data_IF_299950380886
#
_entry.id   IF_299950380886
#
_cell.length_a   1.000
_cell.length_b   1.000
_cell.length_c   1.000
_cell.angle_alpha   90.00
_cell.angle_beta   90.00
_cell.angle_gamma   90.00
#
_symmetry.space_group_name_H-M   'P 1'
#
loop_
_entity.id
_entity.type
_entity.pdbx_description
1 polymer ?
#
# COMPACT_ATOMS: atom_id res chain seq x y z
N UNK A 1 -5.29 17.52 -21.71
CA UNK A 1 -4.50 17.25 -21.92
C UNK A 1 -4.61 15.51 -22.23
N UNK A 2 -3.76 14.82 -22.82
CA UNK A 2 -3.68 13.59 -23.29
C UNK A 2 -4.07 12.63 -22.67
N UNK A 3 -4.62 11.44 -23.03
CA UNK A 3 -4.86 10.69 -21.74
C UNK A 3 -4.02 9.83 -20.96
N UNK A 4 -3.07 9.81 -21.96
CA UNK A 4 -1.77 9.01 -21.29
C UNK A 4 -1.40 9.54 -20.12
N UNK A 5 -1.00 10.93 -20.03
CA UNK A 5 -0.94 11.94 -18.95
C UNK A 5 -2.44 12.27 -18.19
N UNK A 6 -3.46 12.27 -18.50
CA UNK A 6 -3.97 12.32 -17.24
C UNK A 6 -3.88 10.95 -16.80
N UNK A 7 -4.44 9.78 -17.27
CA UNK A 7 -4.03 8.23 -16.28
C UNK A 7 -2.61 8.23 -15.54
N UNK A 8 -1.63 9.10 -15.91
CA UNK A 8 0.06 8.82 -15.24
C UNK A 8 -0.38 10.04 -14.32
N UNK A 9 -1.46 11.28 -14.30
CA UNK A 9 -1.73 11.98 -12.91
C UNK A 9 -2.94 11.30 -12.36
N UNK A 10 -3.43 11.02 -12.76
CA UNK A 10 -4.54 10.46 -11.67
C UNK A 10 -4.03 9.07 -10.58
N UNK A 11 -3.16 8.27 -11.54
CA UNK A 11 -2.18 7.43 -10.99
C UNK A 11 -1.08 7.76 -10.18
N UNK A 12 -0.47 9.07 -10.26
CA UNK A 12 0.57 9.23 -8.78
C UNK A 12 0.70 10.59 -8.23
N UNK A 13 -0.49 11.12 -8.47
CA UNK A 13 -1.23 12.00 -7.76
C UNK A 13 -1.40 11.75 -6.09
N UNK A 14 -2.17 10.87 -6.26
CA UNK A 14 -2.44 10.26 -4.69
C UNK A 14 -1.72 9.51 -3.81
N UNK A 15 -0.96 8.94 -4.82
CA UNK A 15 1.25 8.46 -4.22
C UNK A 15 1.57 9.58 -3.83
N UNK A 16 1.46 10.51 -4.10
CA UNK A 16 2.45 11.90 -3.98
C UNK A 16 1.33 12.83 -2.87
N UNK A 17 -0.14 12.58 -3.19
CA UNK A 17 -0.70 13.47 -1.86
C UNK A 17 -0.50 12.54 -0.53
N UNK A 18 -0.50 11.31 -0.79
CA UNK A 18 -0.41 10.14 0.83
C UNK A 18 1.50 10.20 1.31
N UNK A 19 2.08 10.51 0.26
CA UNK A 19 3.76 10.83 0.35
C UNK A 19 3.98 12.17 1.61
N UNK A 20 3.01 13.18 0.53
CA UNK A 20 2.60 14.45 1.59
C UNK A 20 2.41 14.74 2.55
N UNK A 21 0.99 13.94 2.98
CA UNK A 21 0.58 13.48 4.20
C UNK A 21 1.35 13.03 5.36
N UNK A 22 1.85 11.86 4.58
CA UNK A 22 2.91 11.42 5.89
C UNK A 22 3.63 11.72 6.39
N UNK A 23 4.46 12.74 5.43
CA UNK A 23 5.70 13.40 5.73
C UNK A 23 5.42 14.44 6.90
N UNK A 24 3.98 15.00 6.52
CA UNK A 24 3.38 15.74 7.49
C UNK A 24 2.88 15.23 8.86
N UNK A 25 2.60 14.12 8.97
CA UNK A 25 1.91 13.17 10.26
C UNK A 25 3.46 13.13 11.15
N UNK A 26 4.51 12.58 9.99
CA UNK A 26 5.65 12.56 10.89
C UNK A 26 6.20 13.65 11.69
N UNK A 27 6.37 14.59 11.15
CA UNK A 27 6.53 16.01 11.62
C UNK A 27 6.00 16.45 12.73
N UNK A 28 4.24 16.01 12.52
CA UNK A 28 3.47 16.56 13.60
C UNK A 28 3.59 15.89 15.04
N UNK A 29 4.83 14.77 14.66
CA UNK A 29 4.94 13.90 16.79
C UNK A 29 3.75 12.94 16.95
N UNK A 30 2.55 12.36 15.96
CA UNK A 30 1.59 11.73 16.36
C UNK A 30 1.94 10.24 16.82
N UNK A 31 2.99 10.11 16.52
CA UNK A 31 3.51 8.50 16.77
C UNK A 31 3.67 7.78 18.21
N UNK A 32 3.95 8.78 19.26
CA UNK A 32 4.39 8.88 20.60
C UNK A 32 3.30 8.29 21.75
N UNK A 33 1.82 8.18 21.26
CA UNK A 33 1.12 7.39 22.07
C UNK A 33 0.75 6.38 21.18
N UNK A 34 1.00 5.37 20.79
CA UNK A 34 0.64 4.62 20.21
C UNK A 34 1.11 3.02 20.69
N UNK A 35 0.38 2.28 20.74
CA UNK A 35 0.47 1.01 21.71
C UNK A 35 1.64 0.16 20.62
N UNK A 36 3.10 0.22 21.45
CA UNK A 36 3.36 -1.43 20.56
C UNK A 36 3.12 -2.23 20.98
N UNK A 37 3.23 -3.66 19.74
CA UNK A 37 2.73 -4.64 19.86
C UNK A 37 3.44 -5.54 20.24
N UNK A 38 4.38 -6.45 21.82
CA UNK A 38 5.69 -6.81 21.86
C UNK A 38 6.29 -7.96 20.53
N UNK A 39 5.23 -8.45 19.95
CA UNK A 39 5.51 -9.36 18.71
C UNK A 39 5.16 -9.09 17.47
N UNK A 40 5.62 -9.14 16.53
CA UNK A 40 5.25 -9.36 15.75
C UNK A 40 5.34 -10.91 14.86
N UNK A 41 4.46 -10.80 13.58
CA UNK A 41 4.42 -12.69 12.97
C UNK A 41 6.04 -12.59 12.52
N UNK A 42 6.28 -14.45 12.65
CA UNK A 42 7.52 -14.86 12.72
C UNK A 42 7.73 -14.53 11.06
N UNK A 43 9.27 -14.42 10.39
CA UNK A 43 9.44 -13.99 9.50
C UNK A 43 8.30 -14.88 8.02
N UNK A 44 8.69 -16.03 8.39
CA UNK A 44 8.32 -17.43 7.24
C UNK A 44 6.66 -16.79 7.59
N UNK A 45 5.90 -16.47 8.44
CA UNK A 45 4.54 -16.05 8.74
C UNK A 45 3.92 -15.11 7.76
N UNK A 46 5.06 -14.04 7.94
CA UNK A 46 5.59 -12.61 7.12
C UNK A 46 5.63 -13.09 5.68
N UNK A 47 6.21 -13.60 4.93
CA UNK A 47 6.84 -13.94 3.78
C UNK A 47 5.51 -14.79 3.38
N UNK A 48 4.83 -15.62 3.96
CA UNK A 48 3.51 -15.96 3.09
C UNK A 48 2.21 -15.21 3.21
N UNK A 49 2.18 -14.19 3.83
CA UNK A 49 1.05 -12.92 3.75
C UNK A 49 1.84 -12.32 2.71
N UNK A 50 2.99 -11.74 2.12
CA UNK A 50 3.48 -11.04 1.07
C UNK A 50 3.11 -11.99 -0.25
N UNK A 51 3.60 -13.60 -0.03
CA UNK A 51 3.01 -14.03 -1.04
C UNK A 51 1.60 -14.42 -1.57
N UNK A 52 0.89 -14.23 -0.49
CA UNK A 52 -0.70 -14.22 -1.00
C UNK A 52 -0.97 -13.12 -1.23
N UNK A 53 -0.82 -11.94 -0.50
CA UNK A 53 -1.16 -10.31 -1.49
C UNK A 53 -1.09 -10.58 -2.69
N UNK A 54 0.32 -10.56 -3.51
CA UNK A 54 0.93 -10.89 -4.27
C UNK A 54 -0.21 -11.63 -5.69
N UNK A 55 -0.24 -12.86 -5.13
CA UNK A 55 -1.64 -13.64 -5.70
C UNK A 55 -2.45 -12.63 -6.00
N UNK A 56 -3.51 -12.16 -4.63
CA UNK A 56 -4.42 -11.69 -4.87
C UNK A 56 -4.54 -10.88 -5.21
N UNK A 57 -3.48 -9.61 -5.60
CA UNK A 57 -3.15 -8.79 -6.45
C UNK A 57 -3.34 -8.61 -8.05
N UNK A 58 -2.67 -10.15 -8.73
CA UNK A 58 -2.40 -10.51 -9.52
C UNK A 58 -3.58 -11.22 -10.63
N UNK A 59 -4.44 -11.55 -9.23
CA UNK A 59 -6.01 -12.04 -9.37
C UNK A 59 -7.02 -11.21 -9.17
N UNK A 60 -6.92 -9.74 -9.07
CA UNK A 60 -7.38 -8.67 -9.17
C UNK A 60 -7.28 -7.93 -10.30
N UNK A 61 -6.10 -7.58 -10.61
CA UNK A 61 -5.58 -7.69 -11.77
C UNK A 61 -5.97 -8.34 -13.14
N UNK A 62 -6.45 -9.80 -13.14
CA UNK A 62 -6.26 -10.65 -13.56
C UNK A 62 -8.04 -10.45 -14.41
N UNK A 63 -9.01 -10.08 -13.36
CA UNK A 63 -10.11 -10.10 -13.18
C UNK A 63 -10.79 -8.78 -13.87
N UNK A 64 -10.32 -7.70 -13.59
CA UNK A 64 -9.99 -6.06 -14.46
C UNK A 64 -9.97 -6.62 -15.75
N UNK A 65 -8.25 -7.50 -15.75
CA UNK A 65 -8.36 -7.36 -17.27
C UNK A 65 -9.61 -8.34 -18.02
N UNK A 66 -10.38 -9.20 -18.13
CA UNK A 66 -10.99 -9.69 -18.66
C UNK A 66 -12.18 -8.78 -19.02
N UNK A 67 -13.07 -7.46 -17.66
CA UNK A 67 -13.87 -6.52 -17.91
C UNK A 67 -13.74 -5.50 -19.03
N UNK A 68 -14.68 -5.25 -19.84
CA UNK A 68 -14.54 -4.35 -21.06
C UNK A 68 -14.58 -2.92 -20.24
N UNK A 69 -13.62 -2.74 -20.58
CA UNK A 69 -12.88 -0.78 -20.20
C UNK A 69 -12.29 -0.96 -18.85
N UNK A 70 -12.23 -1.57 -18.32
CA UNK A 70 -11.42 -1.77 -17.13
C UNK A 70 -10.34 -1.47 -16.59
N UNK A 71 -9.73 -0.64 -15.85
CA UNK A 71 -8.67 0.52 -15.67
C UNK A 71 -7.32 -0.42 -14.82
N UNK A 72 -6.41 -1.24 -15.09
CA UNK A 72 -5.93 -1.74 -14.24
C UNK A 72 -4.58 -0.97 -13.54
N UNK A 73 -4.56 0.50 -13.92
CA UNK A 73 -3.25 1.25 -13.46
C UNK A 73 -3.17 0.94 -11.89
N UNK A 74 -4.53 1.30 -11.01
CA UNK A 74 -3.87 1.49 -9.62
C UNK A 74 -3.10 -0.03 -9.03
N UNK A 75 -3.92 -0.94 -9.90
CA UNK A 75 -3.15 -2.47 -8.84
C UNK A 75 -1.96 -2.46 -9.49
N UNK A 76 -1.73 -1.95 -10.73
CA UNK A 76 -0.76 -2.52 -11.65
C UNK A 76 0.36 -1.28 -10.73
N UNK A 77 -0.08 -0.01 -9.88
CA UNK A 77 0.86 0.30 -8.86
C UNK A 77 0.80 0.04 -7.76
N UNK A 78 0.40 -0.23 -7.35
CA UNK A 78 0.51 -1.47 -6.13
C UNK A 78 0.88 -2.67 -5.66
N UNK A 79 1.02 -3.18 -7.28
CA UNK A 79 2.07 -4.30 -7.72
C UNK A 79 3.28 -4.12 -7.42
N UNK A 80 3.55 -3.10 -8.29
CA UNK A 80 5.32 -2.52 -8.30
C UNK A 80 5.37 -2.13 -6.82
N UNK A 81 4.62 -1.34 -6.25
CA UNK A 81 5.38 -0.65 -4.95
C UNK A 81 5.33 -1.93 -3.82
N UNK A 82 4.25 -3.11 -3.78
CA UNK A 82 4.74 -4.23 -3.57
C UNK A 82 5.75 -4.67 -3.52
N UNK A 83 6.24 -5.34 -4.90
CA UNK A 83 7.52 -5.57 -5.32
C UNK A 83 8.30 -5.05 -4.86
N UNK A 84 8.73 -3.62 -4.52
CA UNK A 84 9.39 -3.03 -4.32
C UNK A 84 9.59 -2.92 -2.93
N UNK A 85 8.60 -2.51 -1.66
CA UNK A 85 8.75 -2.74 -0.34
C UNK A 85 9.90 -3.28 0.27
N UNK A 86 9.98 -4.44 -0.19
CA UNK A 86 11.20 -5.26 0.60
C UNK A 86 12.42 -4.48 0.22
N UNK A 87 13.01 -4.26 -0.60
CA UNK A 87 14.10 -3.92 -0.93
C UNK A 87 14.46 -1.93 -0.22
N UNK A 88 13.28 -1.27 0.13
CA UNK A 88 13.47 0.23 0.07
C UNK A 88 13.21 -0.18 2.09
N UNK A 89 12.58 -1.31 2.57
CA UNK A 89 12.58 -1.73 3.89
C UNK A 89 13.97 -1.83 4.17
N UNK A 90 15.01 -2.67 3.40
CA UNK A 90 16.45 -2.64 3.93
C UNK A 90 17.19 -1.86 4.15
N UNK A 91 16.96 -0.79 3.60
CA UNK A 91 18.30 0.04 2.48
C UNK A 91 17.96 1.06 3.39
N UNK A 92 17.10 1.62 3.80
CA UNK A 92 16.49 2.75 4.51
C UNK A 92 16.50 2.76 6.48
N UNK A 93 16.62 4.11 6.75
CA UNK A 93 15.96 3.94 8.60
C UNK A 93 14.63 3.68 8.81
N UNK A 94 14.48 3.58 9.82
CA UNK A 94 13.16 3.39 10.42
C UNK A 94 11.87 4.45 10.12
N UNK A 95 12.46 6.02 10.01
CA UNK A 95 11.66 7.16 9.26
C UNK A 95 11.14 7.20 8.20
N UNK A 96 11.91 6.15 7.27
CA UNK A 96 11.71 5.70 6.00
C UNK A 96 10.89 4.75 5.69
N UNK A 97 11.32 3.54 6.64
CA UNK A 97 10.32 2.59 6.71
C UNK A 97 8.55 3.28 7.06
N UNK A 98 8.37 3.64 8.02
CA UNK A 98 7.51 4.19 8.39
C UNK A 98 6.56 5.49 7.57
N UNK A 99 7.29 5.79 6.40
CA UNK A 99 6.95 6.34 5.44
C UNK A 99 6.32 5.48 4.34
N UNK A 100 7.59 4.88 4.03
CA UNK A 100 7.13 3.90 2.66
C UNK A 100 5.58 2.94 2.95
N UNK A 101 5.71 2.45 4.44
CA UNK A 101 4.51 1.52 4.53
C UNK A 101 3.33 2.61 4.63
N UNK A 102 2.99 3.40 5.10
CA UNK A 102 1.74 4.43 4.79
C UNK A 102 1.97 4.51 3.25
N UNK A 103 2.77 4.98 2.40
CA UNK A 103 2.19 5.43 1.20
C UNK A 103 1.57 3.84 0.38
N UNK A 104 2.31 2.81 0.93
CA UNK A 104 2.17 1.79 0.26
C UNK A 104 0.71 1.32 0.74
N UNK A 105 0.04 1.31 1.61
CA UNK A 105 -1.18 1.70 2.30
C UNK A 105 -2.20 2.16 2.18
N UNK A 106 -1.67 3.56 1.39
CA UNK A 106 -2.90 4.20 0.35
C UNK A 106 -3.32 4.14 -0.72
N UNK A 107 -2.21 3.70 -0.99
CA UNK A 107 -2.11 3.15 -2.48
C UNK A 107 -3.01 1.94 -2.33
N UNK A 108 -2.81 1.02 -1.32
CA UNK A 108 -3.68 0.00 -1.50
C UNK A 108 -4.90 0.42 -1.85
N UNK A 109 -5.43 1.71 -0.03
CA UNK A 109 -7.28 1.89 0.27
C UNK A 109 -7.61 2.46 -1.49
N UNK A 110 -6.81 2.94 -2.24
CA UNK A 110 -7.28 3.74 -3.52
C UNK A 110 -7.43 2.87 -4.48
N UNK A 111 -6.42 1.81 -4.48
CA UNK A 111 -6.64 0.60 -5.74
C UNK A 111 -8.26 -0.45 -5.20
N UNK A 112 -8.56 -0.21 -3.88
CA UNK A 112 -9.97 -0.67 -3.40
C UNK A 112 -10.94 0.21 -3.87
N UNK A 113 -10.89 1.38 -3.98
CA UNK A 113 -11.62 2.66 -4.06
C UNK A 113 -12.22 2.52 -5.89
N UNK A 114 -10.75 2.62 -6.34
CA UNK A 114 -10.88 2.35 -7.66
C UNK A 114 -11.28 1.41 -8.58
N UNK A 115 -11.14 -0.01 -7.85
CA UNK A 115 -11.74 -0.84 -8.12
C UNK A 115 -13.09 -1.70 -8.44
N UNK A 116 -13.33 -0.79 -6.81
CA UNK A 116 -14.96 -0.99 -6.46
C UNK A 116 -15.89 -1.11 -6.98
N UNK A 117 -16.10 -0.13 -8.08
CA UNK A 117 -17.23 0.33 -9.16
C UNK A 117 -16.89 -0.45 -10.39
N UNK A 118 -15.35 -0.50 -11.01
CA UNK A 118 -15.44 -1.96 -12.14
C UNK A 118 -15.58 -3.18 -11.75
N UNK A 119 -15.00 -3.95 -10.55
CA UNK A 119 -15.38 -4.98 -10.35
C UNK A 119 -15.46 -5.19 -8.72
N UNK A 120 -16.42 -5.38 -8.13
CA UNK A 120 -16.61 -5.79 -6.60
C UNK A 120 -15.77 -7.11 -6.39
N UNK A 121 -15.59 -7.46 -7.56
CA UNK A 121 -14.58 -8.98 -7.05
C UNK A 121 -13.10 -8.92 -7.14
N UNK A 122 -12.84 -8.23 -8.14
CA UNK A 122 -11.57 -7.59 -7.54
C UNK A 122 -11.05 -6.77 -6.49
N UNK A 123 -12.16 -5.50 -6.27
CA UNK A 123 -11.59 -5.05 -4.75
C UNK A 123 -11.36 -6.12 -3.73
N UNK A 124 -12.46 -6.84 -3.75
CA UNK A 124 -12.80 -7.60 -2.75
C UNK A 124 -11.22 -8.63 -2.56
N UNK A 125 -10.47 -8.68 -3.72
CA UNK A 125 -9.59 -9.44 -3.59
C UNK A 125 -8.42 -8.20 -3.12
N UNK A 126 -8.10 -7.07 -3.87
CA UNK A 126 -7.39 -6.26 -2.73
C UNK A 126 -7.68 -5.65 -1.36
N UNK A 127 -8.70 -6.12 -0.74
CA UNK A 127 -8.89 -5.45 0.80
C UNK A 127 -7.68 -5.84 1.77
N UNK A 128 -7.58 -7.45 1.50
CA UNK A 128 -6.75 -7.87 2.28
C UNK A 128 -5.55 -6.97 2.48
N UNK A 129 -5.15 -6.47 1.27
CA UNK A 129 -3.98 -6.13 1.44
C UNK A 129 -3.60 -4.79 1.98
N UNK A 130 -5.05 -3.60 2.17
CA UNK A 130 -5.31 -3.00 3.50
C UNK A 130 -5.40 -3.43 4.58
N UNK A 131 -5.68 -4.27 5.30
CA UNK A 131 -5.34 -4.82 6.31
C UNK A 131 -3.91 -5.25 6.87
N UNK A 132 -3.70 -5.89 6.27
CA UNK A 132 -2.04 -5.78 6.11
C UNK A 132 -1.01 -4.81 5.92
N UNK A 133 -1.20 -3.99 5.35
CA UNK A 133 -0.36 -2.79 5.23
C UNK A 133 -0.95 -1.76 6.29
N UNK A 134 -2.22 -1.46 6.73
CA UNK A 134 -2.08 -1.05 7.98
C UNK A 134 -1.97 -1.45 9.04
N UNK A 135 -2.23 -2.62 9.48
CA UNK A 135 -0.96 -3.28 10.51
C UNK A 135 0.33 -3.35 10.57
N UNK A 136 1.05 -3.00 9.25
CA UNK A 136 2.41 -2.78 8.83
C UNK A 136 3.13 -1.74 9.32
N UNK A 137 1.82 -0.85 8.63
CA UNK A 137 2.42 1.08 9.02
C UNK A 137 2.02 1.26 10.37
N UNK A 138 1.18 0.77 11.11
CA UNK A 138 0.94 0.79 12.36
C UNK A 138 2.09 0.29 13.61
N UNK A 139 2.80 -0.62 12.88
CA UNK A 139 4.30 -1.16 13.91
C UNK A 139 5.42 -0.38 13.31
N UNK A 140 5.67 0.43 11.90
CA UNK A 140 6.87 1.06 11.57
C UNK A 140 6.63 2.30 12.33
N UNK A 141 5.61 3.05 12.45
CA UNK A 141 5.14 4.29 13.11
C UNK A 141 5.25 4.09 14.60
N UNK A 142 4.94 2.97 15.04
CA UNK A 142 5.01 2.78 16.67
C UNK A 142 6.56 2.28 16.95
N UNK A 143 7.52 1.85 15.85
CA UNK A 143 8.92 1.53 16.36
C UNK A 143 9.79 2.56 16.18
N UNK A 144 9.70 3.99 15.43
CA UNK A 144 9.66 5.03 14.88
C UNK A 144 9.02 6.17 16.29
N UNK A 145 8.25 6.09 16.87
CA UNK A 145 8.02 6.69 18.22
C UNK A 145 8.33 6.05 18.94
N UNK A 146 9.06 5.12 19.51
CA UNK A 146 10.30 4.37 20.53
C UNK A 146 11.42 4.41 20.52
N UNK A 147 12.21 5.50 19.27
CA UNK A 147 13.72 5.24 18.71
C UNK A 147 14.24 6.70 19.20
#
# INVERSE_FOLDING_TARGET
MPASARLAINAVAPAFAVMTINAALMLGGGGADLPVFEAGPSPWASAIIWIVMLVMLGVARFDLSCADAAETFAIDTLLVATIIYPFSAQAFDAHWMAANTLTVLAIAAMSVVAAFPQSRRAAGFVAPAVAWLGWSSWLAIAQVAAA
#
